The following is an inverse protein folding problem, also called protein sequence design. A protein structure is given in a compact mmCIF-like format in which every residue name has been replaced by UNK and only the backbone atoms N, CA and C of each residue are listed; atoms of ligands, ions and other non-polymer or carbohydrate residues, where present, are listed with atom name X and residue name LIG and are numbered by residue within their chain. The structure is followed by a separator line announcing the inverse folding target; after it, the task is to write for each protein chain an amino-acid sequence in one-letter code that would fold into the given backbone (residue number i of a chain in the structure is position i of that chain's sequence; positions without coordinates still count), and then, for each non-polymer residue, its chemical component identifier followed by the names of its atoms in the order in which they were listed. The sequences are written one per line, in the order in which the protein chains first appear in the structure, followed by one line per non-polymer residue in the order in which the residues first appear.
data_IF_785368947630
#
_entry.id   IF_785368947630
#
_cell.length_a   1.000
_cell.length_b   1.000
_cell.length_c   1.000
_cell.angle_alpha   90.00
_cell.angle_beta   90.00
_cell.angle_gamma   90.00
#
_symmetry.space_group_name_H-M   'P 1'
#
loop_
_entity.id
_entity.type
_entity.pdbx_description
1 polymer ?
#
# COMPACT_ATOMS: atom_id res chain seq x y z
N UNK A 1 2.38 -29.31 2.36
CA UNK A 1 2.41 -28.19 2.52
C UNK A 1 3.31 -28.11 4.11
N UNK A 2 3.93 -26.62 3.63
CA UNK A 2 4.60 -26.41 5.26
C UNK A 2 3.90 -26.04 6.58
N UNK A 3 3.21 -26.68 7.86
CA UNK A 3 2.35 -25.64 8.47
C UNK A 3 3.67 -25.38 8.90
N UNK A 4 3.66 -24.10 8.89
CA UNK A 4 4.40 -22.75 9.56
C UNK A 4 3.86 -22.79 10.99
N UNK A 5 5.00 -23.09 12.00
CA UNK A 5 4.51 -22.85 13.56
C UNK A 5 4.01 -21.58 13.44
N UNK A 6 3.41 -21.70 15.18
CA UNK A 6 3.13 -20.04 15.75
C UNK A 6 4.48 -19.25 16.14
N UNK A 7 5.37 -19.95 16.72
CA UNK A 7 6.48 -19.20 16.77
C UNK A 7 7.30 -18.62 15.58
N UNK A 8 7.21 -18.91 14.12
CA UNK A 8 7.42 -18.82 12.64
C UNK A 8 6.89 -17.91 12.21
N UNK A 9 5.38 -17.83 12.54
CA UNK A 9 4.46 -17.17 12.09
C UNK A 9 4.95 -15.73 13.28
N UNK A 10 5.70 -15.67 14.35
CA UNK A 10 5.56 -14.30 15.33
C UNK A 10 6.59 -13.93 14.77
N UNK A 11 7.87 -14.79 15.00
CA UNK A 11 9.26 -14.18 14.43
C UNK A 11 9.04 -13.03 13.48
N UNK A 12 8.30 -12.90 12.29
CA UNK A 12 8.47 -12.03 11.36
C UNK A 12 7.63 -10.78 11.39
N UNK A 13 6.80 -10.76 12.63
CA UNK A 13 6.16 -9.76 13.13
C UNK A 13 6.85 -8.97 14.08
N UNK A 14 7.01 -7.92 13.68
CA UNK A 14 7.05 -6.33 14.45
C UNK A 14 6.25 -6.58 15.80
N UNK A 15 7.29 -6.42 16.90
CA UNK A 15 6.51 -6.70 18.36
C UNK A 15 5.43 -5.42 18.41
N UNK A 16 5.40 -4.48 17.73
CA UNK A 16 4.18 -3.32 18.40
C UNK A 16 2.98 -4.07 17.17
N UNK A 17 2.99 -4.67 16.16
CA UNK A 17 1.94 -5.57 15.96
C UNK A 17 1.51 -6.56 16.26
N UNK A 18 2.06 -7.90 17.41
CA UNK A 18 2.10 -8.72 18.64
C UNK A 18 1.48 -8.13 19.43
N UNK A 19 1.81 -6.40 19.65
CA UNK A 19 1.13 -6.29 21.17
C UNK A 19 0.25 -5.24 20.45
N UNK A 20 -0.40 -5.13 19.37
CA UNK A 20 -1.39 -3.92 19.03
C UNK A 20 -2.97 -4.36 19.80
N UNK A 21 -3.71 -3.57 20.06
CA UNK A 21 -5.28 -4.18 20.12
C UNK A 21 -5.34 -3.72 18.90
N UNK A 22 -7.49 -4.45 19.22
CA UNK A 22 -8.12 -4.60 17.98
C UNK A 22 -8.36 -2.95 17.07
N UNK A 23 -8.16 -2.25 18.14
CA UNK A 23 -8.58 -0.83 17.82
C UNK A 23 -6.70 -0.24 17.17
N UNK A 24 -5.91 -0.90 17.39
CA UNK A 24 -4.46 -0.30 16.76
C UNK A 24 -4.33 -0.84 15.56
N UNK A 25 -4.88 -2.50 15.61
CA UNK A 25 -5.15 -2.94 14.28
C UNK A 25 -6.22 -2.59 12.98
N UNK A 26 -7.38 -1.67 13.36
CA UNK A 26 -8.47 -1.31 12.54
C UNK A 26 -7.06 0.09 12.31
N UNK A 27 -7.00 0.71 13.27
CA UNK A 27 -6.33 2.43 12.76
C UNK A 27 -4.97 1.88 11.74
N UNK A 28 -4.33 0.82 11.61
CA UNK A 28 -3.33 0.39 10.42
C UNK A 28 -4.00 0.04 9.30
N UNK A 29 -5.20 -0.75 9.42
CA UNK A 29 -5.78 -0.80 8.27
C UNK A 29 -6.25 0.25 7.64
N UNK A 30 -6.84 1.14 8.22
CA UNK A 30 -7.38 2.29 7.76
C UNK A 30 -5.76 3.29 7.10
N UNK A 31 -4.92 2.82 7.60
CA UNK A 31 -3.41 3.82 7.08
C UNK A 31 -3.35 3.13 6.21
N UNK A 32 -3.27 1.85 5.74
CA UNK A 32 -2.95 1.06 4.23
C UNK A 32 -3.92 1.19 3.61
N UNK A 33 -5.18 1.16 3.38
CA UNK A 33 -6.11 1.68 2.89
C UNK A 33 -5.75 2.88 1.99
N UNK A 34 -5.86 4.50 2.93
CA UNK A 34 -5.51 5.28 2.49
C UNK A 34 -4.15 5.67 1.73
N UNK A 35 -3.17 4.68 2.15
CA UNK A 35 -1.89 4.79 1.32
C UNK A 35 -2.12 3.91 0.05
N UNK A 36 -2.72 3.31 -0.14
CA UNK A 36 -3.36 2.53 -1.51
C UNK A 36 -4.04 3.50 -2.39
N UNK A 37 -4.96 4.29 -2.07
CA UNK A 37 -5.99 5.13 -2.83
C UNK A 37 -4.81 6.13 -3.13
N UNK A 38 -3.41 6.92 -2.20
CA UNK A 38 -2.78 7.59 -2.99
C UNK A 38 -1.64 7.34 -4.02
N UNK A 39 -1.62 6.07 -3.72
CA UNK A 39 -0.36 5.70 -4.52
C UNK A 39 -1.46 5.61 -6.11
N UNK A 40 -2.84 5.01 -6.27
CA UNK A 40 -3.21 5.25 -7.09
C UNK A 40 -3.74 6.18 -7.89
N UNK A 41 -4.11 7.43 -6.96
CA UNK A 41 -4.06 8.66 -7.63
C UNK A 41 -2.55 9.31 -8.13
N UNK A 42 -1.34 8.79 -7.55
CA UNK A 42 -0.25 9.03 -7.87
C UNK A 42 0.44 8.74 -9.27
N UNK A 43 -0.58 7.63 -9.69
CA UNK A 43 -0.36 6.77 -10.90
C UNK A 43 -1.54 7.29 -11.82
N UNK A 44 -2.55 7.58 -11.63
CA UNK A 44 -3.14 8.40 -12.50
C UNK A 44 -3.32 9.96 -13.11
N UNK A 45 -2.50 10.01 -12.07
CA UNK A 45 -1.54 11.35 -12.68
C UNK A 45 -0.09 11.51 -13.24
N UNK A 46 0.60 10.24 -12.90
CA UNK A 46 1.18 9.95 -13.83
C UNK A 46 0.90 9.93 -15.60
N UNK A 47 -0.47 8.62 -15.38
CA UNK A 47 -0.87 8.70 -16.44
C UNK A 47 -1.10 9.98 -17.39
N UNK A 48 -1.71 10.57 -17.03
CA UNK A 48 -2.48 12.14 -17.00
C UNK A 48 -1.48 12.69 -18.13
N UNK A 49 -0.21 12.96 -17.22
CA UNK A 49 0.72 13.76 -17.51
C UNK A 49 1.93 13.41 -18.73
N UNK A 50 1.44 11.89 -19.01
CA UNK A 50 2.22 11.14 -20.00
C UNK A 50 1.38 11.54 -21.33
N UNK A 51 -0.12 11.35 -20.76
CA UNK A 51 -0.83 11.42 -22.21
C UNK A 51 -1.22 12.68 -22.77
N UNK A 52 -0.62 14.11 -21.99
CA UNK A 52 -0.58 15.64 -22.59
C UNK A 52 0.38 15.44 -23.28
N UNK A 53 1.74 15.02 -22.53
CA UNK A 53 2.71 15.62 -23.11
C UNK A 53 3.08 14.74 -24.50
N UNK A 54 2.80 13.37 -24.66
CA UNK A 54 2.46 12.88 -26.01
C UNK A 54 1.21 13.86 -27.18
N UNK A 55 0.33 14.38 -26.67
CA UNK A 55 -0.73 15.03 -27.66
C UNK A 55 0.32 16.21 -27.64
N UNK A 56 1.00 17.01 -26.77
CA UNK A 56 1.50 18.56 -27.57
C UNK A 56 2.51 18.21 -28.65
N UNK A 57 3.32 16.67 -28.57
CA UNK A 57 4.43 16.02 -29.78
C UNK A 57 3.87 16.22 -30.77
N UNK A 58 2.61 15.70 -31.03
CA UNK A 58 1.70 15.65 -32.21
C UNK A 58 1.06 16.85 -32.79
N UNK A 59 1.17 17.73 -32.35
CA UNK A 59 0.49 19.26 -32.57
C UNK A 59 1.86 20.07 -32.93
N UNK A 60 2.78 19.51 -32.86
CA UNK A 60 4.27 20.59 -33.55
C UNK A 60 4.45 19.49 -34.66
#
# INVERSE_FOLDING_TARGET
MNELTLQQLVEGLPKSLLNASDRDIEGFQKIIEETIKLREGHRNLQKMVKNFSLSTIQRT
#
